data_IF_714910387001
#
_entry.id   IF_714910387001
#
_cell.length_a   1.000
_cell.length_b   1.000
_cell.length_c   1.000
_cell.angle_alpha   90.00
_cell.angle_beta   90.00
_cell.angle_gamma   90.00
#
_symmetry.space_group_name_H-M   'P 1'
#
loop_
_entity.id
_entity.type
_entity.pdbx_description
1 polymer ?
#
# COMPACT_ATOMS: atom_id res chain seq x y z
N UNK A 1 2.83 -6.94 7.21
CA UNK A 1 2.46 -5.80 5.34
C UNK A 1 3.03 -7.10 4.61
N UNK A 2 2.07 -7.13 3.56
CA UNK A 2 2.73 -7.80 2.49
C UNK A 2 3.54 -7.71 1.64
N UNK A 3 4.52 -8.03 1.59
CA UNK A 3 5.95 -7.98 0.10
C UNK A 3 5.40 -7.59 -1.08
N UNK A 4 5.52 -6.32 -1.44
CA UNK A 4 5.22 -5.98 -3.20
C UNK A 4 6.63 -6.71 -3.25
N UNK A 5 5.76 -7.49 -4.95
CA UNK A 5 6.73 -7.76 -5.89
C UNK A 5 6.02 -6.85 -7.15
N UNK A 6 7.44 -7.44 -8.25
CA UNK A 6 7.44 -6.78 -9.16
C UNK A 6 6.24 -7.08 -9.92
N UNK A 7 6.36 -8.24 -10.34
CA UNK A 7 5.97 -9.29 -11.56
C UNK A 7 4.40 -9.58 -10.49
N UNK A 8 3.60 -9.46 -11.02
CA UNK A 8 1.83 -10.00 -10.48
C UNK A 8 1.59 -11.25 -10.72
N UNK A 9 1.15 -11.82 -9.35
CA UNK A 9 0.74 -13.28 -9.44
C UNK A 9 0.29 -13.83 -11.03
N UNK A 10 -0.65 -12.85 -11.32
CA UNK A 10 -1.54 -13.59 -12.72
C UNK A 10 -0.47 -13.44 -13.60
N UNK A 11 0.31 -12.82 -13.91
CA UNK A 11 1.74 -12.89 -15.03
C UNK A 11 1.96 -13.67 -14.93
N UNK A 12 2.24 -15.02 -13.67
CA UNK A 12 3.15 -16.09 -13.54
C UNK A 12 2.46 -17.45 -13.52
N UNK A 13 1.16 -17.22 -13.31
CA UNK A 13 -0.49 -18.10 -13.00
C UNK A 13 -0.32 -18.22 -14.97
N UNK A 14 -0.41 -17.49 -15.40
CA UNK A 14 -0.73 -17.06 -17.27
C UNK A 14 0.64 -17.89 -17.71
N UNK A 15 1.39 -18.04 -17.39
CA UNK A 15 3.14 -18.76 -17.76
C UNK A 15 2.83 -19.45 -17.18
N UNK A 16 2.30 -20.26 -16.21
CA UNK A 16 2.21 -21.49 -15.71
C UNK A 16 1.39 -22.42 -16.25
N UNK A 17 -0.02 -21.87 -16.97
CA UNK A 17 -1.26 -22.28 -17.29
C UNK A 17 -0.81 -22.64 -19.14
N UNK A 18 0.00 -21.42 -19.56
CA UNK A 18 -0.24 -21.17 -20.67
C UNK A 18 0.75 -21.02 -21.66
N UNK A 19 2.22 -21.16 -20.91
CA UNK A 19 3.92 -21.45 -21.35
C UNK A 19 3.90 -22.94 -22.24
N UNK A 20 5.20 -22.95 -22.74
CA UNK A 20 5.83 -23.98 -23.11
C UNK A 20 6.70 -24.65 -21.95
N UNK A 21 7.16 -26.06 -21.31
CA UNK A 21 7.71 -26.25 -21.02
C UNK A 21 9.23 -25.56 -21.78
N UNK A 22 10.38 -25.54 -20.57
CA UNK A 22 10.50 -25.32 -18.95
C UNK A 22 10.02 -23.76 -18.36
N UNK A 23 9.60 -23.06 -19.48
CA UNK A 23 9.08 -21.89 -18.98
C UNK A 23 7.96 -21.72 -17.82
N UNK A 24 7.11 -22.69 -18.02
CA UNK A 24 6.39 -23.19 -17.03
C UNK A 24 6.11 -23.51 -15.63
N UNK A 25 7.38 -24.86 -15.62
CA UNK A 25 7.67 -24.73 -14.27
C UNK A 25 8.26 -23.92 -13.36
N UNK A 26 9.20 -23.08 -13.93
CA UNK A 26 9.34 -21.96 -13.89
C UNK A 26 8.81 -20.92 -13.11
N UNK A 27 7.66 -20.51 -13.75
CA UNK A 27 7.17 -19.27 -13.59
C UNK A 27 6.17 -20.45 -12.17
N UNK A 28 5.83 -21.65 -11.78
CA UNK A 28 5.54 -22.28 -10.95
C UNK A 28 6.21 -22.28 -9.76
N UNK A 29 7.93 -22.37 -9.65
CA UNK A 29 8.35 -22.35 -8.96
C UNK A 29 8.79 -20.85 -8.52
N UNK A 30 8.97 -19.80 -9.02
CA UNK A 30 8.69 -18.68 -8.57
C UNK A 30 7.31 -18.48 -7.89
N UNK A 31 6.19 -18.20 -8.11
CA UNK A 31 5.16 -18.58 -7.34
C UNK A 31 5.36 -19.08 -6.02
N UNK A 32 5.57 -20.43 -6.39
CA UNK A 32 5.42 -20.66 -4.44
C UNK A 32 6.94 -20.16 -3.93
N UNK A 33 7.58 -19.70 -4.55
CA UNK A 33 9.11 -19.40 -3.85
C UNK A 33 8.28 -17.75 -3.18
N UNK A 34 7.67 -16.95 -3.80
CA UNK A 34 6.96 -15.62 -3.59
C UNK A 34 5.92 -15.89 -2.40
N UNK A 35 5.14 -16.73 -2.28
CA UNK A 35 4.44 -17.19 -1.37
C UNK A 35 5.06 -17.79 -0.03
N UNK A 36 6.27 -17.85 -0.12
CA UNK A 36 6.79 -18.67 0.62
C UNK A 36 7.43 -17.32 1.47
N UNK A 37 8.16 -16.39 0.53
CA UNK A 37 8.26 -15.15 1.30
C UNK A 37 7.64 -14.37 2.23
N UNK A 38 6.36 -14.16 1.34
CA UNK A 38 5.22 -13.24 1.90
C UNK A 38 5.02 -13.66 3.25
N UNK A 39 4.48 -15.25 3.46
CA UNK A 39 4.58 -16.15 4.47
C UNK A 39 6.06 -15.48 5.40
N UNK A 40 6.54 -15.53 5.39
CA UNK A 40 8.28 -15.39 6.33
C UNK A 40 8.13 -14.16 6.40
N UNK A 41 7.64 -12.73 5.98
CA UNK A 41 7.42 -11.82 6.79
C UNK A 41 6.16 -11.23 7.35
N UNK A 42 5.22 -11.81 7.02
CA UNK A 42 4.23 -11.95 7.73
C UNK A 42 4.69 -12.32 9.29
N UNK A 43 5.60 -13.18 8.83
CA UNK A 43 5.85 -13.24 10.92
C UNK A 43 6.91 -12.76 11.50
N UNK A 44 7.99 -11.84 11.12
CA UNK A 44 8.77 -10.56 11.53
C UNK A 44 8.23 -9.29 11.16
N UNK A 45 8.20 -8.53 12.43
CA UNK A 45 7.98 -7.25 12.42
C UNK A 45 9.02 -6.64 12.49
N UNK A 46 9.25 -5.84 11.31
CA UNK A 46 10.62 -4.82 10.95
C UNK A 46 11.02 -4.19 12.24
N UNK A 47 12.40 -4.39 12.71
CA UNK A 47 13.05 -3.71 13.68
C UNK A 47 13.43 -2.67 12.90
N UNK A 48 13.24 -1.72 13.74
CA UNK A 48 13.77 -0.15 13.13
C UNK A 48 15.09 0.00 12.80
N UNK A 49 15.92 0.09 11.85
CA UNK A 49 16.71 0.12 11.08
C UNK A 49 18.05 1.05 12.03
N UNK A 50 18.78 -0.13 12.60
CA UNK A 50 19.63 1.27 13.49
C UNK A 50 20.77 2.01 12.50
N UNK A 51 20.65 2.93 12.56
CA UNK A 51 21.89 3.83 11.81
C UNK A 51 23.53 3.24 11.88
N UNK A 52 23.88 2.82 10.36
CA UNK A 52 25.06 2.24 10.16
C UNK A 52 26.22 3.20 10.69
N UNK A 53 26.77 2.32 11.72
CA UNK A 53 28.14 3.62 11.58
C UNK A 53 28.69 3.90 10.31
N UNK A 54 29.10 5.46 9.88
CA UNK A 54 29.34 6.19 8.68
C UNK A 54 28.50 6.32 7.37
N UNK A 55 27.08 6.39 8.00
CA UNK A 55 26.43 7.02 6.91
C UNK A 55 26.83 9.09 6.89
N UNK A 56 27.48 9.45 6.16
CA UNK A 56 27.34 10.76 5.62
C UNK A 56 26.37 11.67 5.60
N UNK A 57 25.94 12.33 6.04
CA UNK A 57 24.77 13.32 5.52
C UNK A 57 24.55 13.93 4.31
N UNK A 58 23.51 13.51 3.15
CA UNK A 58 23.47 13.88 2.16
C UNK A 58 24.59 13.33 0.79
N UNK A 59 25.23 11.87 1.30
CA UNK A 59 25.59 11.10 0.61
C UNK A 59 24.84 9.49 0.71
N UNK A 60 24.50 8.85 -0.37
CA UNK A 60 24.22 7.52 -0.49
C UNK A 60 25.13 6.93 0.41
N UNK A 61 24.90 5.63 0.61
CA UNK A 61 25.60 4.31 1.40
C UNK A 61 25.37 3.20 0.61
N UNK A 62 25.40 2.38 -0.77
CA UNK A 62 25.19 1.41 -1.49
C UNK A 62 25.86 0.33 -1.26
N UNK A 63 25.02 -0.77 -0.53
CA UNK A 63 26.06 -2.02 -0.90
C UNK A 63 25.20 -3.15 -1.97
N UNK A 64 26.19 -3.45 -2.88
CA UNK A 64 26.12 -4.91 -4.02
C UNK A 64 25.84 -5.82 -2.89
N UNK A 65 24.97 -6.97 -2.88
CA UNK A 65 25.82 -8.64 -2.42
C UNK A 65 24.71 -9.47 -3.74
N UNK A 66 25.95 -10.08 -3.87
CA UNK A 66 25.55 -11.60 -4.89
C UNK A 66 24.89 -12.64 -3.95
N UNK A 67 24.26 -13.19 -4.44
CA UNK A 67 23.23 -14.35 -3.67
C UNK A 67 23.66 -15.63 -4.52
N UNK A 68 24.71 -15.58 -5.32
CA UNK A 68 25.51 -16.24 -6.04
C UNK A 68 24.81 -17.61 -6.85
N UNK A 69 23.30 -17.11 -7.19
CA UNK A 69 21.90 -18.27 -7.46
C UNK A 69 22.18 -19.15 -6.36
N UNK A 70 22.10 -18.87 -5.07
CA UNK A 70 21.28 -19.28 -4.41
C UNK A 70 20.38 -18.36 -3.82
N UNK A 71 19.23 -18.85 -2.87
CA UNK A 71 18.33 -18.07 -2.23
C UNK A 71 18.44 -17.23 -0.85
N UNK A 72 19.76 -17.41 -0.59
CA UNK A 72 20.08 -17.12 0.53
C UNK A 72 20.89 -15.56 0.22
N UNK A 73 20.05 -14.86 1.57
CA UNK A 73 20.69 -13.33 1.74
C UNK A 73 21.28 -12.81 2.87
N UNK A 74 21.76 -11.83 2.83
CA UNK A 74 21.88 -10.84 1.49
C UNK A 74 23.11 -11.65 0.64
N UNK A 75 24.23 -12.55 1.07
CA UNK A 75 25.07 -13.04 0.60
C UNK A 75 26.26 -12.18 0.35
N UNK A 76 27.02 -12.82 -1.21
CA UNK A 76 28.51 -12.02 -0.54
C UNK A 76 28.75 -10.80 -1.54
N UNK A 77 29.28 -9.77 -0.42
CA UNK A 77 29.64 -8.35 -0.91
C UNK A 77 30.28 -8.14 -2.49
N UNK A 78 29.75 -7.82 -2.67
CA UNK A 78 29.88 -7.33 -4.88
C UNK A 78 30.69 -6.11 -4.96
N UNK A 79 29.84 -4.99 -4.28
CA UNK A 79 30.44 -3.61 -4.52
C UNK A 79 29.59 -2.81 -3.35
N UNK A 80 30.56 -2.21 -2.60
CA UNK A 80 30.59 -1.14 -1.98
C UNK A 80 30.59 0.41 -2.12
N UNK A 81 29.89 0.81 -1.52
CA UNK A 81 30.37 2.38 -1.73
C UNK A 81 31.09 2.97 -2.30
N UNK A 82 31.36 3.87 -3.46
CA UNK A 82 32.58 4.70 -4.08
C UNK A 82 33.82 3.44 -4.38
N UNK A 83 33.00 2.06 -4.76
CA UNK A 83 34.08 1.14 -5.21
C UNK A 83 33.85 1.24 -6.88
N UNK A 84 34.77 0.90 -7.40
CA UNK A 84 34.34 1.16 -9.38
C UNK A 84 33.97 -0.04 -9.78
N UNK A 85 32.79 -0.36 -10.92
CA UNK A 85 31.94 -1.28 -11.67
C UNK A 85 33.03 -2.42 -11.60
N UNK A 86 32.42 -3.99 -11.12
CA UNK A 86 32.96 -4.78 -11.17
C UNK A 86 32.92 -5.56 -12.74
N UNK A 87 31.91 -5.00 -13.35
CA UNK A 87 32.14 -5.61 -14.89
C UNK A 87 31.05 -6.59 -15.11
N UNK A 88 30.27 -7.16 -13.94
CA UNK A 88 28.73 -7.47 -14.35
C UNK A 88 27.68 -6.58 -13.94
N UNK A 89 27.04 -7.17 -15.16
CA UNK A 89 26.02 -6.02 -15.54
C UNK A 89 24.78 -6.07 -14.16
N UNK A 90 24.53 -6.94 -13.96
CA UNK A 90 23.67 -6.99 -12.53
C UNK A 90 24.16 -6.14 -11.47
N UNK A 91 25.25 -6.34 -10.99
CA UNK A 91 25.87 -6.10 -10.08
C UNK A 91 26.14 -4.24 -10.34
N UNK A 92 26.40 -3.57 -11.37
CA UNK A 92 26.40 -2.84 -11.98
C UNK A 92 25.22 -1.72 -12.19
N UNK A 93 24.42 -2.02 -12.74
CA UNK A 93 23.41 -1.79 -12.96
C UNK A 93 22.24 -1.63 -11.59
N UNK A 94 22.60 -2.51 -10.85
CA UNK A 94 21.87 -2.29 -9.27
C UNK A 94 22.12 -1.03 -8.58
N UNK A 95 23.29 -1.26 -8.83
CA UNK A 95 24.53 -0.16 -7.59
C UNK A 95 24.12 1.30 -8.58
N UNK A 96 24.17 1.55 -9.81
CA UNK A 96 23.56 2.75 -10.26
C UNK A 96 22.13 3.37 -9.88
N UNK A 97 20.88 2.12 -10.07
CA UNK A 97 19.69 2.01 -10.06
C UNK A 97 19.41 2.68 -8.74
N UNK A 98 20.16 1.88 -7.55
CA UNK A 98 19.67 2.43 -6.04
C UNK A 98 20.62 4.08 -5.94
N UNK A 99 21.36 4.09 -6.98
CA UNK A 99 22.06 5.69 -6.62
C UNK A 99 20.77 6.47 -6.98
N UNK A 100 20.75 6.29 -8.38
CA UNK A 100 19.61 7.18 -9.38
C UNK A 100 18.49 7.35 -8.43
N UNK A 101 17.79 6.10 -7.52
CA UNK A 101 16.73 6.50 -6.95
C UNK A 101 16.92 7.24 -5.92
N UNK A 102 17.92 7.50 -4.70
CA UNK A 102 18.61 8.32 -3.93
C UNK A 102 18.37 9.89 -4.68
N UNK A 103 19.87 9.96 -5.73
CA UNK A 103 19.59 11.14 -5.91
C UNK A 103 18.11 11.83 -6.80
N UNK A 104 17.09 11.30 -7.17
CA UNK A 104 15.74 11.76 -7.60
C UNK A 104 15.42 12.40 -6.03
N UNK A 105 15.29 11.39 -4.99
CA UNK A 105 14.69 11.86 -3.80
C UNK A 105 15.24 12.97 -2.99
N UNK A 106 16.66 13.24 -2.97
CA UNK A 106 17.36 13.70 -2.45
C UNK A 106 17.38 15.24 -3.52
N UNK A 107 17.34 15.39 -4.11
CA UNK A 107 17.24 16.55 -4.99
C UNK A 107 16.28 17.20 -5.43
N UNK A 108 15.03 16.37 -5.57
CA UNK A 108 13.90 16.99 -5.86
C UNK A 108 13.00 17.13 -4.54
N UNK A 109 13.54 16.60 -3.41
CA UNK A 109 12.33 16.07 -2.26
C UNK A 109 13.06 16.34 -0.85
N UNK A 110 14.46 16.84 -1.20
CA UNK A 110 14.83 16.72 0.09
C UNK A 110 15.21 15.80 0.99
N UNK A 111 15.31 14.55 0.62
CA UNK A 111 14.76 13.23 1.38
C UNK A 111 16.02 12.53 1.33
N UNK A 112 16.43 12.19 2.10
CA UNK A 112 17.75 11.72 2.85
C UNK A 112 17.55 10.11 2.59
N UNK A 113 17.40 9.47 1.58
CA UNK A 113 17.29 7.83 1.25
C UNK A 113 15.78 7.21 1.95
N UNK A 114 15.88 5.87 1.66
CA UNK A 114 14.29 5.53 1.73
C UNK A 114 13.32 6.11 2.94
N UNK A 115 13.98 6.12 4.34
CA UNK A 115 13.54 6.89 5.19
C UNK A 115 13.48 7.81 5.84
N UNK A 116 14.11 8.89 4.76
CA UNK A 116 14.42 10.56 5.18
C UNK A 116 15.54 10.27 6.39
N UNK A 117 16.43 9.58 6.70
CA UNK A 117 17.42 9.78 7.95
C UNK A 117 18.56 9.27 7.54
N UNK A 118 19.04 8.82 6.16
CA UNK A 118 20.16 8.33 5.23
C UNK A 118 20.35 6.86 5.85
N UNK A 119 18.95 6.24 5.64
CA UNK A 119 19.42 4.62 5.31
C UNK A 119 20.04 3.73 4.61
N UNK A 120 21.10 2.99 4.84
CA UNK A 120 21.51 1.92 3.62
C UNK A 120 21.15 1.49 2.84
N UNK A 121 21.23 1.50 1.62
CA UNK A 121 20.77 0.95 0.50
C UNK A 121 21.41 0.08 0.11
N UNK A 122 20.59 -1.25 0.31
CA UNK A 122 21.55 -2.63 0.26
C UNK A 122 20.12 -3.43 -0.96
N UNK A 123 21.13 -4.36 -1.92
CA UNK A 123 20.85 -4.63 -2.59
C UNK A 123 21.23 -6.31 -2.79
N UNK A 124 20.70 -7.16 -2.91
CA UNK A 124 21.22 -8.64 -4.20
C UNK A 124 20.97 -8.73 -5.15
N UNK A 125 21.67 -9.06 -5.45
CA UNK A 125 21.56 -9.94 -7.75
C UNK A 125 21.91 -11.14 -7.53
N UNK A 126 21.66 -11.77 -8.15
CA UNK A 126 21.86 -13.42 -8.96
C UNK A 126 21.09 -14.43 -7.57
N UNK A 127 19.76 -14.22 -7.34
CA UNK A 127 19.44 -14.25 -6.48
C UNK A 127 18.41 -15.69 -7.14
N UNK A 128 18.60 -17.07 -6.65
CA UNK A 128 18.06 -18.11 -7.12
C UNK A 128 18.62 -18.23 -8.89
N UNK A 129 17.78 -19.24 -8.86
CA UNK A 129 18.00 -19.86 -10.81
C UNK A 129 17.05 -19.50 -11.56
N UNK A 130 17.16 -19.05 -12.56
CA UNK A 130 16.24 -18.05 -13.34
C UNK A 130 14.55 -17.53 -12.94
N UNK A 131 14.75 -17.16 -11.46
CA UNK A 131 14.27 -16.00 -10.66
C UNK A 131 13.78 -14.55 -11.51
N UNK A 132 12.28 -15.18 -11.76
CA UNK A 132 11.36 -14.10 -12.64
C UNK A 132 10.76 -13.38 -11.94
N UNK A 133 11.52 -12.46 -11.13
CA UNK A 133 11.02 -11.55 -10.06
C UNK A 133 12.17 -10.53 -9.26
N UNK A 134 11.58 -9.26 -8.86
CA UNK A 134 12.30 -8.23 -7.84
C UNK A 134 11.33 -7.89 -6.95
N UNK A 135 11.66 -7.94 -5.60
CA UNK A 135 11.54 -7.07 -4.69
C UNK A 135 11.81 -6.60 -3.59
N UNK A 136 11.37 -5.27 -2.71
CA UNK A 136 11.56 -5.46 -1.30
C UNK A 136 11.65 -5.57 -0.59
N UNK A 137 12.23 -6.04 0.55
CA UNK A 137 11.74 -7.30 1.41
C UNK A 137 11.71 -6.05 2.51
N UNK A 138 11.67 -5.45 2.88
CA UNK A 138 11.39 -4.49 4.11
C UNK A 138 13.16 -3.70 4.59
N UNK A 139 14.28 -4.44 4.39
CA UNK A 139 15.90 -3.98 4.40
C UNK A 139 16.37 -4.01 3.08
N UNK A 140 16.19 -4.87 1.96
CA UNK A 140 16.80 -4.77 1.31
C UNK A 140 16.33 -4.69 -0.29
N UNK A 141 16.89 -4.47 -1.13
CA UNK A 141 16.26 -5.05 -2.80
C UNK A 141 16.92 -6.56 -3.35
N UNK A 142 16.18 -7.28 -3.61
CA UNK A 142 16.57 -8.34 -4.11
C UNK A 142 16.17 -8.82 -5.54
N UNK A 143 17.31 -9.02 -6.56
CA UNK A 143 16.82 -9.13 -7.78
C UNK A 143 17.07 -10.43 -8.57
N UNK A 144 16.39 -10.89 -9.24
CA UNK A 144 16.20 -12.27 -9.89
C UNK A 144 16.73 -11.78 -11.29
N UNK A 145 17.54 -12.91 -12.33
CA UNK A 145 18.20 -12.69 -13.40
C UNK A 145 17.59 -13.15 -14.38
N UNK A 146 15.81 -13.35 -14.10
CA UNK A 146 15.02 -13.82 -15.17
C UNK A 146 15.08 -15.33 -15.68
N UNK A 147 14.74 -15.43 -17.12
CA UNK A 147 14.96 -16.59 -17.48
C UNK A 147 15.61 -16.52 -18.76
N UNK A 148 15.78 -15.32 -19.15
CA UNK A 148 16.35 -15.34 -20.75
C UNK A 148 15.78 -16.04 -22.02
N UNK A 149 14.10 -16.12 -21.40
CA UNK A 149 13.34 -16.27 -22.61
C UNK A 149 11.96 -15.28 -22.45
N UNK A 150 11.38 -14.97 -21.41
CA UNK A 150 10.36 -14.34 -21.15
C UNK A 150 10.88 -12.87 -20.66
N UNK A 151 11.81 -13.34 -19.47
CA UNK A 151 12.34 -12.19 -18.87
C UNK A 151 13.88 -11.81 -18.98
N UNK A 152 14.63 -10.97 -19.05
CA UNK A 152 15.71 -10.62 -18.82
C UNK A 152 15.98 -9.89 -17.22
N UNK A 153 17.33 -10.19 -17.17
CA UNK A 153 17.30 -9.73 -15.72
C UNK A 153 17.12 -8.45 -15.41
N UNK A 154 16.19 -8.19 -14.19
CA UNK A 154 15.41 -7.45 -13.43
C UNK A 154 16.49 -5.86 -12.62
N UNK A 155 17.33 -6.44 -13.27
CA UNK A 155 18.18 -5.18 -12.87
C UNK A 155 17.82 -4.12 -14.33
N UNK A 156 17.91 -4.67 -15.35
CA UNK A 156 17.83 -3.80 -16.31
C UNK A 156 17.11 -2.99 -16.70
N UNK A 157 16.30 -2.71 -15.81
CA UNK A 157 14.90 -1.79 -15.86
C UNK A 157 15.35 -0.68 -14.45
N UNK A 158 15.79 0.29 -15.36
CA UNK A 158 15.97 1.48 -14.25
C UNK A 158 15.04 1.69 -13.19
N UNK A 159 13.41 2.02 -13.84
CA UNK A 159 12.03 2.08 -13.34
C UNK A 159 11.61 1.14 -12.41
N UNK A 160 11.83 0.19 -12.48
CA UNK A 160 11.82 -1.07 -12.17
C UNK A 160 12.53 -1.05 -10.52
N UNK A 161 13.90 -0.90 -10.76
CA UNK A 161 14.69 -0.37 -9.49
C UNK A 161 14.21 0.66 -8.72
N UNK A 162 13.76 2.11 -9.08
CA UNK A 162 13.13 3.23 -8.79
C UNK A 162 11.83 2.43 -7.86
N UNK A 163 10.79 1.69 -8.75
CA UNK A 163 9.59 1.48 -8.36
C UNK A 163 9.37 0.14 -6.49
N UNK A 164 10.26 -0.10 -7.08
CA UNK A 164 10.86 -1.11 -5.60
C UNK A 164 11.04 -0.12 -4.45
N UNK A 165 12.56 0.36 -4.71
CA UNK A 165 12.78 1.23 -3.96
C UNK A 165 11.49 2.55 -3.08
N UNK A 166 10.80 2.81 -4.12
CA UNK A 166 9.62 3.57 -3.54
C UNK A 166 8.88 3.25 -2.77
N UNK A 167 8.57 1.78 -2.81
CA UNK A 167 7.95 1.06 -1.93
C UNK A 167 8.24 1.48 -0.33
N UNK A 168 9.65 1.03 0.09
CA UNK A 168 10.40 1.83 0.90
C UNK A 168 9.85 3.18 1.33
N UNK A 169 9.91 4.03 0.57
CA UNK A 169 9.54 5.73 0.41
C UNK A 169 8.50 5.45 1.43
N UNK A 170 7.31 5.04 0.59
CA UNK A 170 5.98 4.70 1.20
C UNK A 170 5.62 3.63 2.41
N UNK A 171 7.01 2.96 3.06
CA UNK A 171 6.66 2.43 4.11
C UNK A 171 6.59 3.38 5.31
N UNK A 172 7.62 4.15 5.25
CA UNK A 172 8.52 5.37 5.78
C UNK A 172 7.45 6.34 5.84
N UNK A 173 6.33 6.64 5.08
CA UNK A 173 5.65 7.74 4.85
C UNK A 173 4.18 7.61 5.51
N UNK A 174 3.50 7.53 4.33
CA UNK A 174 1.60 6.86 4.19
C UNK A 174 1.85 5.67 4.85
N UNK A 175 2.89 4.59 4.71
CA UNK A 175 2.36 3.35 4.76
C UNK A 175 1.52 2.51 4.89
N UNK A 176 1.03 3.14 3.28
CA UNK A 176 -0.53 2.54 2.35
C UNK A 176 -0.58 0.90 2.46
N UNK A 177 -1.55 0.58 3.02
CA UNK A 177 -1.78 -1.02 3.47
C UNK A 177 -1.92 -1.51 1.52
N UNK A 178 -1.28 -3.01 1.72
CA UNK A 178 -1.07 -3.03 0.39
C UNK A 178 -2.59 -3.93 -0.20
N UNK A 179 -3.50 -3.27 -0.19
CA UNK A 179 -4.98 -4.70 -0.65
C UNK A 179 -5.79 -3.16 -1.18
N UNK A 180 -6.74 -3.64 -1.87
CA UNK A 180 -8.17 -3.04 -2.44
C UNK A 180 -7.65 -1.01 -3.05
N UNK A 181 -7.74 -0.65 -3.06
CA UNK A 181 -7.45 0.67 -3.47
C UNK A 181 -6.47 1.49 -2.68
N UNK A 182 -6.11 1.40 -1.06
CA UNK A 182 -4.89 1.58 -0.56
C UNK A 182 -3.52 0.61 -1.35
N UNK A 183 -3.81 -0.01 -1.94
CA UNK A 183 -2.63 -1.14 -2.55
C UNK A 183 -2.69 -0.88 -3.61
N UNK A 184 -3.55 -0.49 -4.70
CA UNK A 184 -3.34 -0.06 -5.80
C UNK A 184 -2.45 1.77 -5.68
N UNK A 185 -2.99 2.41 -5.22
CA UNK A 185 -2.01 3.87 -4.72
C UNK A 185 -0.83 3.06 -4.52
N UNK A 186 -0.37 2.27 -3.59
CA UNK A 186 0.85 1.66 -3.45
C UNK A 186 1.56 1.51 -4.29
N UNK A 187 1.40 0.63 -5.35
CA UNK A 187 1.94 0.22 -6.58
C UNK A 187 1.90 1.48 -7.28
N UNK A 188 0.79 2.49 -8.11
CA UNK A 188 0.74 3.38 -8.52
C UNK A 188 1.94 4.22 -8.23
N UNK A 189 1.99 4.85 -6.92
CA UNK A 189 2.80 5.79 -6.11
C UNK A 189 4.41 4.96 -6.57
N UNK A 190 4.76 4.22 -6.10
CA UNK A 190 5.91 3.52 -6.78
C UNK A 190 6.15 3.11 -8.31
N UNK A 191 5.02 3.10 -9.40
CA UNK A 191 5.49 3.34 -10.71
C UNK A 191 5.65 4.34 -10.90
N UNK A 192 5.14 5.41 -10.46
CA UNK A 192 5.14 7.10 -10.43
C UNK A 192 6.68 7.32 -10.47
N UNK A 193 7.25 7.12 -8.87
CA UNK A 193 8.84 7.49 -8.74
C UNK A 193 9.72 6.72 -9.41
N UNK A 194 9.04 5.07 -10.02
CA UNK A 194 10.06 4.67 -10.77
C UNK A 194 10.26 5.46 -12.13
N UNK A 195 9.19 5.64 -12.75
CA UNK A 195 9.10 6.48 -13.67
C UNK A 195 9.84 8.00 -13.72
N UNK A 196 9.76 8.55 -12.68
CA UNK A 196 10.64 9.89 -12.22
C UNK A 196 12.02 9.15 -12.28
N UNK A 197 12.23 8.54 -11.69
CA UNK A 197 13.78 8.22 -11.35
C UNK A 197 14.59 7.69 -12.79
N UNK A 198 13.70 7.28 -13.72
CA UNK A 198 14.37 7.15 -15.07
C UNK A 198 14.55 8.42 -15.42
N UNK A 199 13.27 9.18 -15.22
CA UNK A 199 13.44 10.69 -16.54
C UNK A 199 14.51 11.78 -15.91
N UNK A 200 14.70 11.30 -14.16
CA UNK A 200 16.09 12.77 -13.55
C UNK A 200 17.24 12.07 -14.37
N UNK A 201 17.35 11.11 -14.46
CA UNK A 201 18.26 9.90 -14.38
C UNK A 201 18.74 10.46 -16.41
N UNK A 202 18.09 10.20 -16.62
CA UNK A 202 18.08 10.70 -18.38
C UNK A 202 17.93 12.05 -18.48
N UNK A 203 17.65 12.93 -18.00
CA UNK A 203 16.90 14.50 -17.95
C UNK A 203 16.10 14.35 -19.17
N UNK A 204 15.11 14.02 -18.90
CA UNK A 204 14.15 13.80 -19.95
C UNK A 204 12.46 14.96 -19.21
N UNK A 205 11.91 15.41 -19.90
CA UNK A 205 11.29 16.28 -19.74
C UNK A 205 9.83 15.35 -20.01
N UNK A 206 8.39 15.93 -19.35
CA UNK A 206 7.23 14.43 -19.63
C UNK A 206 7.20 14.23 -20.56
N UNK A 207 6.91 14.90 -21.88
CA UNK A 207 6.88 14.83 -23.40
C UNK A 207 7.71 14.22 -23.98
N UNK A 208 9.20 14.00 -23.64
CA UNK A 208 9.79 13.35 -23.99
C UNK A 208 9.82 11.75 -23.18
N UNK A 209 9.56 11.44 -21.89
CA UNK A 209 9.42 10.23 -21.41
C UNK A 209 8.43 9.11 -21.88
N UNK A 210 8.78 7.96 -21.88
CA UNK A 210 8.08 6.80 -22.52
C UNK A 210 6.63 6.01 -22.02
N UNK A 211 7.23 6.42 -20.13
CA UNK A 211 5.55 6.72 -19.42
C UNK A 211 5.69 4.85 -19.44
N UNK A 212 6.65 4.03 -19.77
CA UNK A 212 6.90 2.48 -19.32
C UNK A 212 6.72 1.79 -18.76
N UNK A 213 6.62 0.88 -17.87
CA UNK A 213 6.97 0.35 -16.71
C UNK A 213 7.35 -0.86 -17.15
N UNK A 214 8.99 -1.29 -16.56
CA UNK A 214 9.88 -2.22 -17.04
C UNK A 214 9.95 -2.77 -18.09
N UNK A 215 10.13 -1.86 -19.10
CA UNK A 215 10.18 -2.20 -20.63
C UNK A 215 11.83 -2.44 -21.50
N UNK A 216 12.22 -2.29 -20.39
CA UNK A 216 13.91 -3.74 -20.64
C UNK A 216 13.43 -4.94 -20.28
N UNK A 217 12.55 -5.61 -19.71
CA UNK A 217 12.81 -6.63 -19.19
C UNK A 217 12.17 -7.66 -19.94
N UNK A 218 11.19 -7.15 -20.67
CA UNK A 218 11.02 -8.21 -21.85
C UNK A 218 11.76 -8.65 -22.96
N UNK A 219 11.94 -9.98 -23.20
CA UNK A 219 12.69 -10.41 -24.49
C UNK A 219 12.10 -10.16 -25.58
N UNK A 220 12.65 -10.50 -26.45
CA UNK A 220 12.51 -9.82 -28.08
C UNK A 220 11.42 -11.20 -28.45
N UNK A 221 11.21 -12.11 -27.91
CA UNK A 221 10.35 -13.21 -27.82
C UNK A 221 8.80 -13.07 -27.26
N UNK A 222 8.86 -11.74 -26.47
CA UNK A 222 7.40 -11.50 -26.14
C UNK A 222 6.70 -10.54 -26.58
N UNK A 223 5.53 -10.91 -27.09
CA UNK A 223 4.40 -9.67 -27.90
C UNK A 223 4.16 -8.31 -26.77
N UNK A 224 5.12 -7.54 -26.00
CA UNK A 224 4.87 -6.55 -25.31
C UNK A 224 6.14 -5.68 -25.38
N UNK A 225 5.56 -4.16 -24.99
CA UNK A 225 6.83 -3.16 -25.17
C UNK A 225 7.18 -2.89 -23.69
N UNK A 226 6.31 -3.33 -22.45
CA UNK A 226 6.50 -3.29 -20.94
C UNK A 226 5.90 -4.22 -20.11
N UNK A 227 5.97 -4.30 -19.04
CA UNK A 227 4.96 -4.97 -17.86
C UNK A 227 3.61 -3.68 -17.78
N UNK A 228 3.44 -2.32 -17.83
CA UNK A 228 2.54 -1.27 -17.27
C UNK A 228 3.03 -0.21 -18.49
N UNK A 229 1.70 0.38 -18.89
CA UNK A 229 1.77 1.72 -19.28
C UNK A 229 1.11 2.61 -18.99
N UNK A 230 1.74 3.70 -18.13
CA UNK A 230 1.12 4.72 -18.17
C UNK A 230 0.06 5.90 -18.23
N UNK A 231 0.45 6.12 -20.00
CA UNK A 231 -0.37 6.57 -20.67
C UNK A 231 -2.05 6.03 -21.40
N UNK A 232 -1.31 4.50 -21.56
CA UNK A 232 -2.29 3.82 -21.91
C UNK A 232 -2.70 2.25 -20.97
N UNK A 233 -2.95 2.48 -20.22
CA UNK A 233 -3.59 1.21 -19.15
C UNK A 233 -3.91 0.50 -19.88
N UNK A 234 -3.78 -1.05 -20.17
CA UNK A 234 -4.22 -2.23 -20.73
C UNK A 234 -3.55 -2.46 -22.19
N UNK A 235 -2.58 -1.92 -22.57
CA UNK A 235 -2.20 -1.45 -23.49
C UNK A 235 -0.45 -2.24 -24.20
N UNK A 236 0.34 -2.28 -22.76
CA UNK A 236 1.87 -2.72 -22.48
C UNK A 236 1.88 -4.06 -23.11
N UNK A 237 1.44 -4.85 -23.20
CA UNK A 237 1.77 -6.20 -24.09
C UNK A 237 -0.06 -7.07 -24.83
N UNK A 238 -0.11 -7.96 -25.39
CA UNK A 238 -0.98 -9.00 -26.04
C UNK A 238 -0.46 -9.72 -26.32
N UNK A 239 0.07 -11.04 -25.57
CA UNK A 239 1.21 -12.20 -25.83
C UNK A 239 0.30 -13.71 -26.01
N UNK A 240 0.52 -14.30 -26.35
CA UNK A 240 -0.28 -15.85 -26.27
C UNK A 240 0.12 -16.57 -25.19
N UNK A 241 1.09 -16.08 -24.69
CA UNK A 241 1.77 -16.92 -23.51
C UNK A 241 0.75 -15.86 -22.26
N UNK A 242 1.45 -14.59 -22.37
CA UNK A 242 1.16 -13.95 -20.80
C UNK A 242 0.07 -13.37 -20.87
N UNK A 243 -0.93 -13.24 -22.22
CA UNK A 243 -2.04 -12.65 -22.08
C UNK A 243 -2.34 -11.49 -22.62
N UNK A 244 -3.13 -10.63 -22.21
CA UNK A 244 -3.54 -9.31 -22.52
C UNK A 244 -2.93 -9.02 -21.22
N UNK A 245 -2.25 -6.89 -20.97
CA UNK A 245 -2.46 -6.51 -20.03
C UNK A 245 -4.04 -5.47 -19.39
N UNK A 246 -4.09 -6.25 -18.43
CA UNK A 246 -5.45 -6.33 -17.71
C UNK A 246 -5.87 -5.41 -17.29
N UNK A 247 -5.08 -4.15 -17.31
CA UNK A 247 -5.19 -2.68 -16.27
C UNK A 247 -5.96 -1.61 -16.82
N UNK A 248 -7.04 -1.30 -16.06
CA UNK A 248 -7.85 0.05 -16.42
C UNK A 248 -7.24 1.20 -16.34
N UNK A 249 -7.86 2.12 -17.03
CA UNK A 249 -7.22 3.26 -17.11
C UNK A 249 -8.12 4.38 -16.84
N UNK A 250 -9.51 3.61 -16.24
CA UNK A 250 -10.76 4.81 -15.97
C UNK A 250 -11.49 3.85 -14.39
N UNK A 251 -11.99 4.84 -13.94
CA UNK A 251 -13.13 3.77 -13.11
C UNK A 251 -14.05 3.22 -13.49
N UNK A 252 -14.56 3.51 -14.58
CA UNK A 252 -15.77 2.56 -15.50
C UNK A 252 -15.21 0.98 -15.77
N UNK A 253 -13.86 1.00 -15.85
CA UNK A 253 -13.34 -0.07 -16.07
C UNK A 253 -12.64 -0.82 -14.31
N UNK A 254 -12.62 -0.74 -13.64
CA UNK A 254 -12.33 -0.48 -12.14
C UNK A 254 -12.71 -2.05 -11.76
N UNK A 255 -11.79 -3.05 -11.22
CA UNK A 255 -12.13 -4.50 -11.08
C UNK A 255 -12.29 -4.82 -10.28
N UNK A 256 -13.24 -5.02 -9.48
CA UNK A 256 -13.86 -5.76 -8.30
C UNK A 256 -13.34 -7.19 -8.09
N UNK A 257 -12.04 -7.62 -7.84
CA UNK A 257 -11.93 -8.80 -7.45
C UNK A 257 -10.97 -9.03 -5.85
N UNK A 258 -10.71 -10.50 -5.63
CA UNK A 258 -10.24 -10.77 -4.24
C UNK A 258 -8.61 -11.18 -4.66
N UNK A 259 -8.12 -11.38 -6.14
CA UNK A 259 -6.96 -12.14 -6.55
C UNK A 259 -6.44 -10.77 -6.03
N UNK A 260 -4.88 -10.97 -6.16
CA UNK A 260 -4.20 -9.66 -6.67
C UNK A 260 -4.41 -9.01 -5.17
N UNK A 261 -4.45 -9.16 -3.99
CA UNK A 261 -4.53 -8.44 -2.72
C UNK A 261 -5.86 -7.40 -3.16
N UNK A 262 -6.74 -7.93 -3.91
CA UNK A 262 -8.02 -6.64 -4.19
C UNK A 262 -7.86 -6.02 -5.85
N UNK A 263 -6.29 -6.57 -6.50
CA UNK A 263 -6.64 -5.99 -7.93
C UNK A 263 -5.14 -4.80 -7.62
N UNK A 264 -4.22 -4.77 -6.64
CA UNK A 264 -3.64 -3.71 -6.62
C UNK A 264 -2.48 -3.63 -7.79
N UNK A 265 -2.00 -4.37 -8.74
CA UNK A 265 -1.75 -4.28 -10.15
C UNK A 265 -2.09 -4.00 -11.16
N UNK A 266 -3.39 -4.34 -10.94
CA UNK A 266 -4.44 -4.37 -11.99
C UNK A 266 -4.94 -2.66 -11.68
N UNK A 267 -5.36 -2.49 -10.65
CA UNK A 267 -6.35 -1.32 -10.55
C UNK A 267 -5.28 0.12 -10.77
N UNK A 268 -3.89 -0.62 -10.29
CA UNK A 268 -3.07 0.65 -10.29
C UNK A 268 -2.85 1.98 -11.75
N UNK A 269 -3.28 1.49 -12.79
CA UNK A 269 -3.38 1.74 -14.04
C UNK A 269 -4.49 3.17 -13.83
N UNK A 270 -5.20 3.56 -13.18
CA UNK A 270 -6.21 4.14 -12.78
C UNK A 270 -5.60 5.80 -12.47
N UNK A 271 -5.13 5.58 -11.51
CA UNK A 271 -3.76 6.97 -10.49
C UNK A 271 -2.78 6.63 -11.44
N UNK A 272 -2.03 5.78 -12.05
CA UNK A 272 -1.04 6.32 -12.69
C UNK A 272 -1.23 7.00 -14.47
N UNK A 273 -2.53 6.98 -14.79
CA UNK A 273 -2.89 8.02 -16.12
C UNK A 273 -3.14 8.58 -15.31
N UNK A 274 -3.49 9.29 -14.27
CA UNK A 274 -4.12 10.49 -13.76
C UNK A 274 -2.86 11.12 -13.34
N UNK A 275 -1.53 10.59 -13.21
CA UNK A 275 -0.29 11.22 -13.05
C UNK A 275 0.40 11.88 -14.00
N UNK A 276 0.00 10.54 -15.28
CA UNK A 276 0.66 10.96 -16.73
C UNK A 276 -0.04 12.07 -17.05
N UNK A 277 -1.23 12.47 -17.36
CA UNK A 277 -1.79 13.57 -17.48
C UNK A 277 -1.61 14.77 -16.86
N UNK A 278 -1.83 14.61 -15.63
CA UNK A 278 -1.34 15.88 -14.45
C UNK A 278 0.39 16.53 -15.21
N UNK A 279 1.39 15.23 -14.83
CA UNK A 279 2.29 15.84 -15.49
C UNK A 279 2.66 16.01 -16.88
N UNK A 280 2.18 15.53 -18.26
CA UNK A 280 1.96 16.21 -19.08
C UNK A 280 1.43 17.59 -19.17
N UNK A 281 0.41 18.11 -18.73
CA UNK A 281 -0.51 19.45 -18.84
C UNK A 281 0.66 20.10 -18.08
N UNK A 282 1.47 19.87 -16.72
CA UNK A 282 1.95 20.85 -16.15
C UNK A 282 3.31 20.93 -17.32
N UNK A 283 3.87 20.14 -18.09
CA UNK A 283 5.40 19.94 -18.85
C UNK A 283 6.12 20.36 -18.25
N UNK A 284 7.52 20.20 -18.88
CA UNK A 284 8.60 20.42 -18.08
C UNK A 284 9.42 19.07 -17.55
N UNK A 285 10.34 19.32 -16.28
CA UNK A 285 10.39 18.07 -15.57
C UNK A 285 9.42 17.63 -14.47
N UNK A 286 8.75 16.01 -15.13
CA UNK A 286 7.57 15.90 -14.28
C UNK A 286 7.98 15.50 -12.27
N UNK A 287 9.15 15.84 -12.05
CA UNK A 287 9.55 15.63 -11.03
C UNK A 287 9.20 16.93 -9.95
N UNK A 288 9.70 18.07 -10.73
CA UNK A 288 9.79 19.56 -10.18
C UNK A 288 8.15 19.75 -9.83
N UNK A 289 7.48 19.83 -10.41
CA UNK A 289 5.86 19.82 -10.34
C UNK A 289 4.87 18.75 -10.10
N UNK A 290 4.67 18.35 -11.15
CA UNK A 290 3.60 16.70 -11.09
C UNK A 290 4.18 16.04 -9.54
N UNK A 291 5.59 15.49 -10.04
CA UNK A 291 6.08 14.81 -8.53
C UNK A 291 5.87 15.28 -7.35
N UNK A 292 6.33 16.78 -7.09
CA UNK A 292 6.36 17.53 -5.81
C UNK A 292 5.21 17.37 -5.56
N UNK A 293 3.76 17.44 -6.47
CA UNK A 293 2.34 17.64 -5.69
C UNK A 293 2.24 16.13 -5.06
N UNK A 294 2.46 14.74 -5.52
CA UNK A 294 1.96 13.69 -5.17
C UNK A 294 3.16 13.66 -4.32
N UNK A 295 4.00 13.62 -3.78
CA UNK A 295 5.23 13.88 -3.07
C UNK A 295 4.81 14.39 -1.80
N UNK A 296 4.01 15.45 -2.03
CA UNK A 296 3.24 15.98 -0.64
C UNK A 296 2.27 15.70 -0.31
N UNK A 297 1.10 14.59 -1.20
CA UNK A 297 0.20 13.97 -0.87
C UNK A 297 0.62 13.01 0.25
N UNK A 298 1.60 12.69 -0.37
CA UNK A 298 2.27 10.89 0.35
C UNK A 298 3.07 11.26 1.39
N UNK A 299 3.48 12.08 1.96
CA UNK A 299 4.21 12.71 2.90
C UNK A 299 3.40 13.59 4.12
N UNK A 300 2.25 14.01 3.40
CA UNK A 300 1.42 14.86 4.14
C UNK A 300 0.03 14.17 5.26
N UNK A 301 0.34 15.04 6.21
CA UNK A 301 -0.67 14.49 7.70
C UNK A 301 -2.19 13.64 7.86
N UNK A 302 -2.75 14.22 6.37
CA UNK A 302 -3.81 13.76 6.40
C UNK A 302 -4.20 12.47 5.22
N UNK A 303 -2.83 12.37 4.67
CA UNK A 303 -3.34 10.54 4.40
C UNK A 303 -2.81 9.67 5.58
N UNK A 304 -3.91 8.55 5.07
CA UNK A 304 -3.90 7.11 5.96
C UNK A 304 -3.48 6.06 5.12
N UNK A 305 -3.31 5.12 6.12
CA UNK A 305 -2.92 3.25 5.58
C UNK A 305 -3.94 3.11 4.58
N UNK A 306 -5.43 3.67 4.88
CA UNK A 306 -6.30 3.24 4.05
C UNK A 306 -6.72 3.70 2.96
N UNK A 307 -6.26 4.98 2.38
CA UNK A 307 -6.28 6.20 1.81
C UNK A 307 -7.02 5.53 0.11
N UNK A 308 -7.86 5.93 -0.17
CA UNK A 308 -8.70 5.63 -1.32
C UNK A 308 -8.39 6.27 -2.11
N UNK A 309 -8.81 5.99 -4.18
CA UNK A 309 -8.65 6.94 -4.73
C UNK A 309 -8.96 8.63 -4.25
N UNK A 310 -10.42 8.16 -4.42
CA UNK A 310 -11.59 10.00 -4.30
C UNK A 310 -10.12 10.76 -2.87
N UNK A 311 -9.88 10.22 -2.18
CA UNK A 311 -8.95 10.61 -0.97
C UNK A 311 -7.65 11.20 -1.73
N UNK A 312 -7.00 10.22 -2.00
CA UNK A 312 -6.24 10.46 -2.68
C UNK A 312 -5.60 11.71 -3.87
N UNK A 313 -7.32 11.79 -4.85
CA UNK A 313 -7.11 12.56 -5.76
C UNK A 313 -7.68 13.78 -5.03
N UNK A 314 -8.28 14.43 -4.10
CA UNK A 314 -8.36 15.61 -3.36
C UNK A 314 -7.10 15.73 -2.47
N UNK A 315 -6.42 15.09 -2.09
CA UNK A 315 -5.05 15.13 -1.19
C UNK A 315 -4.13 16.26 -2.68
N UNK A 316 -4.18 15.36 -3.70
CA UNK A 316 -3.30 15.69 -4.79
C UNK A 316 -3.65 17.07 -5.05
N UNK A 317 -4.77 17.50 -5.22
CA UNK A 317 -5.28 18.93 -5.93
C UNK A 317 -5.47 19.81 -4.77
N UNK A 318 -5.58 19.42 -3.41
CA UNK A 318 -5.11 20.41 -2.56
C UNK A 318 -3.70 20.95 -2.40
N UNK A 319 -2.77 19.76 -2.47
CA UNK A 319 -0.97 20.01 -2.68
C UNK A 319 -0.96 20.84 -3.71
N UNK A 320 -1.40 20.72 -5.24
CA UNK A 320 -1.34 21.55 -5.79
C UNK A 320 -1.92 22.87 -6.08
N UNK A 321 -2.92 23.31 -5.32
CA UNK A 321 -3.72 24.74 -5.28
C UNK A 321 -2.82 25.09 -4.13
N UNK A 322 -1.79 24.91 -3.16
CA UNK A 322 -1.07 25.36 -1.98
C UNK A 322 0.14 26.04 -3.20
N UNK A 323 0.53 25.32 -4.50
CA UNK A 323 1.14 25.54 -5.44
C UNK A 323 0.86 26.66 -6.32
N UNK A 324 -0.30 26.80 -6.86
CA UNK A 324 -1.26 27.73 -7.84
C UNK A 324 -2.51 27.24 -8.83
N UNK A 325 -3.25 28.01 -9.17
CA UNK A 325 -4.25 27.40 -9.81
C UNK A 325 -3.90 26.70 -11.01
N UNK A 326 -2.75 27.02 -11.89
CA UNK A 326 -2.07 26.29 -13.01
C UNK A 326 -2.06 24.38 -12.72
N UNK A 327 -1.64 24.76 -11.25
CA UNK A 327 -1.08 23.00 -11.22
C UNK A 327 -2.62 22.36 -10.61
N UNK A 328 -3.16 23.13 -10.22
CA UNK A 328 -4.51 22.72 -9.38
C UNK A 328 -5.67 22.23 -10.59
N UNK A 329 -6.17 23.29 -11.21
CA UNK A 329 -6.43 22.65 -12.77
C UNK A 329 -6.05 21.89 -13.74
N UNK A 330 -4.61 21.50 -13.48
CA UNK A 330 -4.16 20.17 -14.47
C UNK A 330 -4.30 19.40 -13.54
N UNK A 331 -3.94 18.95 -12.18
CA UNK A 331 -4.19 17.98 -11.37
C UNK A 331 -6.08 17.46 -11.28
N UNK A 332 -6.65 18.40 -10.91
CA UNK A 332 -8.17 17.99 -11.00
C UNK A 332 -8.69 17.55 -12.36
N UNK A 333 -8.28 18.20 -13.70
CA UNK A 333 -8.70 17.60 -14.78
C UNK A 333 -8.24 16.35 -15.28
N UNK A 334 -6.64 16.15 -14.51
CA UNK A 334 -6.20 14.57 -14.47
C UNK A 334 -7.34 13.70 -13.82
N UNK A 335 -7.65 13.98 -12.74
CA UNK A 335 -8.16 13.14 -11.71
C UNK A 335 -9.76 12.85 -12.65
N UNK A 336 -10.77 14.02 -13.17
CA UNK A 336 -11.61 13.88 -13.78
C UNK A 336 -11.66 13.24 -15.26
N UNK A 337 -10.60 12.98 -15.91
CA UNK A 337 -10.04 12.19 -16.64
C UNK A 337 -9.78 10.61 -16.67
N UNK A 338 -10.09 10.27 -15.23
CA UNK A 338 -9.96 8.87 -14.82
C UNK A 338 -11.20 8.22 -14.25
N UNK A 339 -12.14 9.56 -14.18
CA UNK A 339 -13.40 8.80 -13.60
C UNK A 339 -13.33 9.31 -11.83
N UNK A 340 -12.67 10.24 -11.45
CA UNK A 340 -12.46 10.85 -10.05
C UNK A 340 -12.21 12.24 -10.01
N UNK A 341 -13.64 12.94 -10.39
CA UNK A 341 -13.61 14.56 -10.38
C UNK A 341 -13.50 15.00 -8.62
N UNK A 342 -13.08 15.72 -8.60
CA UNK A 342 -12.69 16.81 -7.52
C UNK A 342 -13.60 18.11 -7.32
N UNK A 343 -14.22 18.11 -6.61
CA UNK A 343 -15.20 19.05 -6.42
C UNK A 343 -14.18 20.09 -6.03
N UNK A 344 -14.41 21.55 -6.16
CA UNK A 344 -13.59 22.76 -5.44
C UNK A 344 -14.49 22.72 -4.39
N UNK A 345 -13.32 22.99 -3.13
CA UNK A 345 -13.59 23.32 -1.90
C UNK A 345 -14.37 24.41 -1.92
N UNK A 346 -15.59 25.03 -1.27
CA UNK A 346 -16.28 26.04 -1.37
C UNK A 346 -15.29 27.11 -0.34
N UNK A 347 -15.02 28.46 -0.77
CA UNK A 347 -14.15 29.43 -0.01
C UNK A 347 -14.38 29.82 1.31
N UNK A 348 -13.42 29.53 2.15
CA UNK A 348 -13.25 29.45 3.55
C UNK A 348 -13.75 30.56 4.31
N UNK A 349 -14.78 31.52 3.29
CA UNK A 349 -15.41 32.32 4.34
C UNK A 349 -16.72 31.47 4.35
N UNK A 350 -17.14 30.56 4.30
CA UNK A 350 -18.64 29.93 4.94
C UNK A 350 -18.33 28.50 6.25
N UNK A 351 -17.25 28.73 6.56
CA UNK A 351 -17.30 28.10 7.98
C UNK A 351 -17.90 28.77 9.26
N UNK A 352 -19.25 28.01 9.65
CA UNK A 352 -19.60 28.00 11.13
C UNK A 352 -18.64 28.69 12.27
N UNK A 353 -18.27 29.50 12.92
CA UNK A 353 -17.50 29.40 13.68
C UNK A 353 -17.38 28.45 14.59
N UNK A 354 -15.72 28.20 15.61
CA UNK A 354 -15.79 26.90 16.42
C UNK A 354 -16.56 27.46 17.43
N UNK A 355 -17.57 26.68 18.62
CA UNK A 355 -18.29 27.72 19.41
C UNK A 355 -17.03 27.50 20.59
N UNK A 356 -17.10 28.81 21.70
CA UNK A 356 -16.20 28.64 22.40
C UNK A 356 -15.98 27.60 23.81
N UNK A 357 -14.78 27.37 23.51
CA UNK A 357 -13.96 26.39 24.77
C UNK A 357 -14.44 26.74 26.11
N UNK A 358 -15.25 25.97 26.81
CA UNK A 358 -15.69 25.91 27.81
C UNK A 358 -14.43 25.47 29.26
N UNK A 359 -14.19 25.96 30.57
CA UNK A 359 -12.98 26.03 31.16
C UNK A 359 -13.31 24.45 32.21
N UNK A 360 -12.02 24.35 32.80
CA UNK A 360 -11.87 23.20 33.64
C UNK A 360 -12.85 23.72 34.94
N UNK A 361 -13.53 22.44 35.12
CA UNK A 361 -14.14 22.82 36.93
C UNK A 361 -13.47 21.48 37.35
N UNK A 362 -13.38 21.58 38.84
CA UNK A 362 -12.35 21.02 39.65
C UNK A 362 -12.39 19.78 40.33
N UNK A 363 -11.51 18.77 40.45
CA UNK A 363 -11.55 17.29 41.21
C UNK A 363 -12.43 17.06 42.80
N UNK A 364 -13.29 16.10 42.60
CA UNK A 364 -13.57 15.95 43.78
C UNK A 364 -13.60 14.45 44.10
N UNK A 365 -12.94 13.93 45.29
CA UNK A 365 -12.50 12.40 45.84
C UNK A 365 -13.83 11.22 45.60
N UNK A 366 -13.26 10.18 45.82
CA UNK A 366 -14.14 8.98 45.59
C UNK A 366 -15.32 9.01 46.54
N UNK A 367 -16.56 8.46 46.60
CA UNK A 367 -17.03 7.65 47.26
C UNK A 367 -18.46 7.01 46.63
N UNK A 368 -18.78 6.21 47.72
CA UNK A 368 -18.83 4.72 47.41
C UNK A 368 -19.38 3.11 46.82
N UNK A 369 -18.56 2.61 46.25
CA UNK A 369 -19.16 0.95 45.85
C UNK A 369 -20.69 0.90 46.14
N UNK A 370 -21.78 0.91 45.61
CA UNK A 370 -23.30 0.36 45.92
C UNK A 370 -23.38 -0.54 44.60
N UNK A 371 -23.92 -1.40 44.62
CA UNK A 371 -24.51 -3.00 44.63
C UNK A 371 -25.61 -3.26 43.36
N UNK A 372 -25.26 -4.48 42.38
CA UNK A 372 -25.50 -4.37 41.07
C UNK A 372 -27.44 -3.84 41.06
N UNK A 373 -27.96 -3.08 40.34
CA UNK A 373 -29.11 -2.51 40.15
C UNK A 373 -29.54 -2.25 38.49
N UNK A 374 -30.60 -2.30 38.15
CA UNK A 374 -31.42 -2.00 37.02
C UNK A 374 -30.98 -1.81 35.57
N UNK A 375 -31.65 -2.77 34.91
CA UNK A 375 -31.30 -1.62 33.27
C UNK A 375 -31.85 -0.42 33.31
N UNK A 376 -30.84 0.14 32.14
CA UNK A 376 -31.11 1.46 31.67
C UNK A 376 -32.64 1.90 30.95
N UNK A 377 -33.23 2.82 31.60
CA UNK A 377 -34.44 2.85 30.84
C UNK A 377 -34.33 3.72 29.58
N UNK A 378 -32.83 3.68 29.38
CA UNK A 378 -33.19 5.13 27.86
C UNK A 378 -32.55 4.39 26.67
N UNK A 379 -32.73 3.22 26.95
CA UNK A 379 -32.61 1.68 25.50
C UNK A 379 -33.49 1.31 25.40
N UNK A 380 -34.80 1.66 24.62
CA UNK A 380 -35.52 1.08 23.59
C UNK A 380 -35.58 0.24 22.54
N UNK A 381 -36.49 -0.31 22.70
CA UNK A 381 -36.59 -1.30 21.11
C UNK A 381 -36.06 -1.41 20.09
N UNK A 382 -36.53 0.32 19.81
CA UNK A 382 -35.99 1.43 18.36
C UNK A 382 -34.49 1.08 18.06
N UNK A 383 -33.63 1.14 19.46
CA UNK A 383 -32.26 1.22 19.30
C UNK A 383 -31.34 0.27 18.52
N UNK A 384 -30.91 1.09 17.58
CA UNK A 384 -30.26 0.66 16.53
C UNK A 384 -29.09 -0.07 16.61
N UNK A 385 -28.57 -1.28 16.10
CA UNK A 385 -26.76 -2.01 16.86
C UNK A 385 -26.10 -2.88 15.50
N UNK A 386 -25.07 -2.52 15.29
CA UNK A 386 -24.43 -3.36 14.76
C UNK A 386 -23.37 -4.17 15.68
N UNK A 387 -23.50 -5.59 15.45
CA UNK A 387 -22.52 -6.63 15.55
C UNK A 387 -21.97 -6.85 14.66
N UNK A 388 -20.83 -7.45 14.40
CA UNK A 388 -20.21 -7.81 13.61
C UNK A 388 -18.86 -8.64 14.04
N UNK A 389 -18.44 -10.31 13.65
CA UNK A 389 -17.39 -10.92 13.89
C UNK A 389 -16.64 -11.05 12.90
N UNK A 390 -15.12 -10.81 13.09
CA UNK A 390 -14.15 -11.05 11.79
C UNK A 390 -12.69 -11.41 12.78
N UNK A 391 -11.98 -12.19 11.55
CA UNK A 391 -11.03 -12.86 12.30
C UNK A 391 -10.51 -14.47 12.00
N UNK A 392 -9.48 -14.66 12.75
CA UNK A 392 -9.37 -16.16 12.92
C UNK A 392 -8.44 -16.46 11.23
N UNK A 393 -7.80 -17.75 11.36
CA UNK A 393 -7.08 -17.98 10.02
C UNK A 393 -7.70 -18.00 8.68
N UNK A 394 -9.00 -17.86 8.59
CA UNK A 394 -9.48 -18.11 7.44
C UNK A 394 -10.45 -16.95 6.89
N UNK A 395 -10.02 -16.19 7.68
CA UNK A 395 -10.66 -14.62 7.38
C UNK A 395 -12.51 -14.42 7.45
N UNK A 396 -12.79 -15.40 8.03
CA UNK A 396 -14.39 -15.67 8.06
C UNK A 396 -14.78 -14.19 8.51
N UNK A 397 -15.56 -13.25 8.31
CA UNK A 397 -16.79 -12.33 8.55
C UNK A 397 -17.93 -12.53 9.05
N UNK A 398 -18.61 -12.38 9.89
CA UNK A 398 -20.01 -11.81 9.56
C UNK A 398 -21.19 -11.15 10.57
N UNK A 399 -21.58 -10.27 10.11
CA UNK A 399 -22.35 -9.25 10.92
C UNK A 399 -23.44 -8.68 10.35
N UNK A 400 -24.17 -8.62 11.61
CA UNK A 400 -25.94 -8.04 11.58
C UNK A 400 -25.93 -6.65 11.81
N UNK A 401 -27.07 -5.68 11.48
CA UNK A 401 -27.39 -4.86 11.75
C UNK A 401 -28.80 -5.37 12.19
N UNK A 402 -29.15 -5.03 13.70
CA UNK A 402 -30.71 -5.33 14.22
C UNK A 402 -31.18 -3.91 15.05
N UNK A 403 -32.20 -4.19 15.17
CA UNK A 403 -33.19 -3.06 16.18
C UNK A 403 -33.05 -3.89 17.47
N UNK A 404 -33.20 -3.77 18.66
CA UNK A 404 -33.19 -4.50 19.92
C UNK A 404 -34.46 -5.18 19.90
N UNK A 405 -35.55 -4.57 19.73
CA UNK A 405 -37.13 -5.42 19.79
C UNK A 405 -37.15 -6.53 18.41
N UNK A 406 -36.19 -6.59 17.67
CA UNK A 406 -35.64 -7.79 16.83
C UNK A 406 -35.44 -8.95 17.18
N UNK A 407 -34.72 -9.02 18.56
CA UNK A 407 -34.08 -10.02 19.49
C UNK A 407 -35.43 -10.72 20.23
N UNK A 408 -35.07 -12.11 20.58
CA UNK A 408 -36.17 -12.52 21.63
C UNK A 408 -35.45 -11.86 23.05
N UNK A 409 -37.28 -11.77 23.95
CA UNK A 409 -37.01 -10.62 25.15
C UNK A 409 -35.76 -10.58 25.95
N UNK A 410 -34.93 -12.01 26.19
CA UNK A 410 -34.10 -12.40 27.08
C UNK A 410 -33.16 -11.79 26.25
N UNK A 411 -32.73 -12.14 25.06
CA UNK A 411 -31.67 -11.12 24.24
C UNK A 411 -31.29 -9.99 24.62
N UNK A 412 -32.54 -9.60 24.06
CA UNK A 412 -33.12 -7.78 24.21
C UNK A 412 -32.75 -7.08 25.65
N UNK A 413 -33.13 -8.12 27.05
CA UNK A 413 -32.80 -7.22 27.80
C UNK A 413 -30.94 -7.93 28.27
N UNK A 414 -30.35 -8.57 27.81
CA UNK A 414 -29.02 -9.15 27.86
C UNK A 414 -28.20 -7.85 26.91
N UNK A 415 -28.73 -7.74 25.59
CA UNK A 415 -28.11 -6.31 25.09
C UNK A 415 -28.25 -4.90 25.96
N UNK A 416 -29.83 -4.72 26.29
CA UNK A 416 -29.82 -3.52 27.15
C UNK A 416 -29.01 -3.62 28.51
N UNK A 417 -28.80 -4.45 28.90
CA UNK A 417 -27.65 -4.63 30.38
C UNK A 417 -26.08 -4.31 29.79
N UNK A 418 -25.78 -4.78 28.61
CA UNK A 418 -24.01 -4.52 28.04
C UNK A 418 -24.32 -3.01 27.90
N UNK A 419 -25.82 -2.66 26.56
CA UNK A 419 -25.13 -0.89 26.58
C UNK A 419 -25.53 -0.30 27.69
N UNK A 420 -26.36 -0.52 28.73
CA UNK A 420 -26.24 0.48 30.18
C UNK A 420 -24.85 0.40 30.93
N UNK A 421 -24.18 -0.71 30.75
CA UNK A 421 -22.88 -0.76 31.74
C UNK A 421 -21.73 -0.41 31.30
N UNK A 422 -20.55 -0.14 31.96
CA UNK A 422 -19.34 0.36 31.30
C UNK A 422 -18.20 -0.91 30.67
N UNK A 423 -19.09 -2.26 30.76
CA UNK A 423 -18.22 -3.37 30.50
C UNK A 423 -17.85 -3.76 29.13
N UNK A 424 -18.41 -2.86 27.86
CA UNK A 424 -17.87 -3.21 26.26
C UNK A 424 -16.94 -1.84 26.54
N UNK A 425 -16.99 -0.83 26.98
CA UNK A 425 -15.81 0.06 27.05
C UNK A 425 -14.56 -0.46 27.73
N UNK A 426 -14.59 -0.96 28.75
CA UNK A 426 -13.94 -1.61 29.79
C UNK A 426 -12.49 -2.97 29.11
N UNK A 427 -13.71 -3.70 28.22
CA UNK A 427 -13.18 -4.69 27.57
C UNK A 427 -12.12 -4.21 26.28
N UNK A 428 -12.96 -3.09 25.86
CA UNK A 428 -12.43 -2.79 24.47
C UNK A 428 -10.66 -1.64 24.89
N UNK A 429 -10.35 -1.56 26.09
CA UNK A 429 -9.25 -1.06 27.02
C UNK A 429 -8.23 -1.72 26.84
N UNK A 430 -8.30 -3.22 26.54
CA UNK A 430 -7.59 -4.08 26.03
C UNK A 430 -6.39 -4.15 25.35
N UNK A 431 -4.94 -4.38 25.76
CA UNK A 431 -3.76 -3.83 24.61
C UNK A 431 -3.88 -4.59 22.91
N UNK A 432 -3.25 -4.00 22.54
CA UNK A 432 -3.25 -4.03 20.95
C UNK A 432 -3.62 -5.33 20.03
N UNK A 433 -4.74 -5.34 18.80
CA UNK A 433 -5.16 -6.26 18.19
C UNK A 433 -4.11 -7.34 17.97
N UNK A 434 -3.89 -8.16 18.49
CA UNK A 434 -3.05 -9.08 17.73
C UNK A 434 -3.71 -9.79 16.22
N UNK A 435 -2.81 -10.12 15.39
CA UNK A 435 -3.05 -11.09 13.90
C UNK A 435 -3.62 -12.38 14.60
N UNK A 436 -4.52 -12.76 13.96
CA UNK A 436 -5.19 -14.16 13.98
C UNK A 436 -6.70 -14.16 15.19
N UNK A 437 -6.64 -13.67 15.93
CA UNK A 437 -7.62 -13.27 16.62
C UNK A 437 -9.39 -12.74 16.23
N UNK A 438 -10.32 -13.66 16.44
CA UNK A 438 -11.63 -13.24 16.43
C UNK A 438 -11.80 -12.18 17.54
N UNK A 439 -12.25 -11.19 16.55
CA UNK A 439 -12.62 -9.42 17.43
C UNK A 439 -14.41 -9.82 17.09
N UNK A 440 -14.97 -8.55 17.61
CA UNK A 440 -15.99 -8.36 17.51
C UNK A 440 -15.83 -6.89 17.35
N UNK A 441 -16.92 -6.03 16.88
CA UNK A 441 -17.18 -4.46 16.65
C UNK A 441 -18.47 -4.73 16.83
N UNK A 442 -18.82 -3.85 18.12
CA UNK A 442 -20.39 -3.21 18.37
C UNK A 442 -19.99 -1.61 18.48
N UNK A 443 -21.35 -1.47 17.69
CA UNK A 443 -21.89 -0.38 17.35
C UNK A 443 -23.34 0.13 17.68
N UNK A 444 -23.35 1.07 18.38
CA UNK A 444 -24.90 1.63 18.69
C UNK A 444 -24.69 2.97 18.56
N UNK A 445 -25.99 3.34 17.80
CA UNK A 445 -25.98 5.07 17.75
C UNK A 445 -26.87 5.83 18.59
N UNK A 446 -28.21 5.03 19.17
CA UNK A 446 -28.17 5.23 20.04
C UNK A 446 -28.16 5.71 21.79
N UNK A 447 -26.86 4.65 21.93
CA UNK A 447 -25.54 4.77 23.16
C UNK A 447 -24.72 4.84 22.15
N UNK A 448 -23.66 6.46 22.34
CA UNK A 448 -22.76 7.09 21.22
C UNK A 448 -21.60 5.51 21.99
N UNK A 449 -21.16 4.40 21.18
CA UNK A 449 -20.46 3.55 20.95
C UNK A 449 -19.94 3.30 20.47
N UNK A 450 -18.88 2.83 19.87
CA UNK A 450 -18.37 1.98 18.46
C UNK A 450 -16.96 1.76 19.38
N UNK A 451 -17.05 0.19 19.64
CA UNK A 451 -15.59 -0.61 20.59
C UNK A 451 -15.36 -1.81 19.28
N UNK A 452 -14.40 -2.14 19.02
CA UNK A 452 -13.87 -3.48 18.96
C UNK A 452 -13.11 -4.22 20.49
N UNK A 453 -13.87 -5.72 20.27
CA UNK A 453 -13.56 -6.46 21.39
C UNK A 453 -13.09 -8.08 21.49
N UNK A 454 -11.72 -8.04 21.98
CA UNK A 454 -10.37 -9.81 21.79
C UNK A 454 -12.31 -10.73 22.08
N UNK A 455 -12.63 -11.52 20.92
CA UNK A 455 -13.41 -12.63 21.53
C UNK A 455 -12.61 -13.18 22.75
N UNK A 456 -11.20 -13.70 22.78
CA UNK A 456 -11.16 -14.69 24.05
C UNK A 456 -11.05 -13.85 25.21
N UNK A 457 -11.42 -12.86 25.50
CA UNK A 457 -11.29 -12.05 26.80
C UNK A 457 -12.76 -11.52 27.17
N UNK A 458 -13.62 -11.81 26.20
CA UNK A 458 -15.07 -11.71 26.53
C UNK A 458 -15.90 -12.57 27.28
N UNK A 459 -16.50 -12.64 27.96
CA UNK A 459 -17.10 -13.78 28.90
C UNK A 459 -18.26 -14.57 28.09
N UNK A 460 -18.10 -15.95 28.72
CA UNK A 460 -19.13 -16.88 27.61
C UNK A 460 -20.19 -16.84 27.64
N UNK A 461 -21.36 -15.93 28.45
CA UNK A 461 -22.55 -15.48 28.37
C UNK A 461 -22.71 -14.18 27.07
N UNK A 462 -21.57 -13.20 27.18
CA UNK A 462 -21.77 -12.39 25.91
C UNK A 462 -21.17 -13.43 24.48
N UNK A 463 -20.24 -13.98 24.96
CA UNK A 463 -20.21 -15.00 23.16
C UNK A 463 -21.54 -15.59 22.52
N UNK A 464 -21.99 -16.31 23.44
CA UNK A 464 -23.35 -16.95 23.50
C UNK A 464 -24.41 -15.98 22.78
N UNK A 465 -24.17 -14.94 23.06
CA UNK A 465 -25.07 -13.95 23.28
C UNK A 465 -24.87 -13.24 21.65
N UNK A 466 -23.92 -13.34 21.33
CA UNK A 466 -23.23 -12.77 20.34
C UNK A 466 -23.32 -13.41 19.11
N UNK A 467 -23.09 -15.09 18.99
CA UNK A 467 -23.89 -15.90 18.54
C UNK A 467 -25.03 -16.06 17.98
N UNK A 468 -26.02 -16.03 18.73
CA UNK A 468 -27.18 -15.94 18.49
C UNK A 468 -27.34 -14.91 17.73
N UNK A 469 -27.14 -13.77 18.06
CA UNK A 469 -27.57 -12.38 17.96
C UNK A 469 -26.65 -12.67 16.33
N UNK A 470 -25.69 -13.18 16.09
CA UNK A 470 -25.33 -12.99 14.59
C UNK A 470 -26.04 -13.62 13.72
N UNK A 471 -26.55 -15.52 14.23
CA UNK A 471 -27.12 -16.57 13.58
C UNK A 471 -28.40 -15.92 13.16
N UNK A 472 -29.32 -15.43 13.59
CA UNK A 472 -30.30 -14.72 13.35
C UNK A 472 -31.75 -15.08 14.56
#
# INVERSE_FOLDING_TARGET
>A
MSIPMLLPPYLLEAIAERGPEPAAERARATLRRDAEIRSARSTTSPAPPTPAPGATPGQPNRTIFSANNTEQLPGDEARAEGAPATGDPAVDEAYDGLGATWQLFFDAYSRDSLDGRGMPMLGTVHYGTDYANAFWDGKQMVFGDGDGELFNRFTASLDVIGHELSHGVIEFTAGLRYADQSGALNESVADVFGALVKQHQLGQTADQADWLIGAELFTDKVRGVALRSMIEPGSAYDDPVLGKDPQPGHMDGFVTTTDDNGGVHINSGIPNKAFQLAATALGGNAWERAGAIWYAALTGDQISADCDFATFARLTSQAAAAIGETEAEAVRRAWAEVGLPVDEAPDAEQRPAPAPASEPAPSSEPAPSSEPGAPDDRIGDDAELYLGRSGGFTGMSRSREFRLGELSPPDADSWRQLLGGPELTTWSRSDAPEPDRYTYRVACRTVPLDVQLPEPELPDQVRELFHRTLDG
#
